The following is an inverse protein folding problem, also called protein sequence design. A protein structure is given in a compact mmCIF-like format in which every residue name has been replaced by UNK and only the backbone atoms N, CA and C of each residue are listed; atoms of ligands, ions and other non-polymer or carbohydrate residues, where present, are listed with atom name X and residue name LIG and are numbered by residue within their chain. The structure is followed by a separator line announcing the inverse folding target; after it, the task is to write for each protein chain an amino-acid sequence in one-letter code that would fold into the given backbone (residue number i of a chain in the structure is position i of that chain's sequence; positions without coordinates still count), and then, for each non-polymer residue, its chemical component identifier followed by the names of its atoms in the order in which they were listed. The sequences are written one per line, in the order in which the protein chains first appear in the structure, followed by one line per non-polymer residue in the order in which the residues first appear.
data_IF_096500267216
#
_entry.id   IF_096500267216
#
_cell.length_a   1.000
_cell.length_b   1.000
_cell.length_c   1.000
_cell.angle_alpha   90.00
_cell.angle_beta   90.00
_cell.angle_gamma   90.00
#
_symmetry.space_group_name_H-M   'P 1'
#
loop_
_entity.id
_entity.type
_entity.pdbx_description
1 polymer ?
#
# COMPACT_ATOMS: atom_id res chain seq x y z
N UNK A 1 18.77 14.22 19.65
CA UNK A 1 19.93 13.67 18.63
C UNK A 1 19.71 12.89 17.84
N UNK A 2 19.25 11.65 17.12
CA UNK A 2 18.83 10.84 16.07
C UNK A 2 17.76 11.37 15.27
N UNK A 3 16.09 12.19 16.40
CA UNK A 3 15.37 12.77 15.70
C UNK A 3 15.85 13.86 14.78
N UNK A 4 16.30 14.50 15.50
CA UNK A 4 16.80 15.78 14.99
C UNK A 4 17.53 16.05 13.53
N UNK A 5 18.68 14.55 13.54
CA UNK A 5 19.15 14.74 12.20
C UNK A 5 18.39 14.01 10.73
N UNK A 6 17.65 12.79 11.28
CA UNK A 6 16.31 12.70 10.77
C UNK A 6 15.93 13.64 10.25
N UNK A 7 14.93 14.90 11.01
CA UNK A 7 14.06 15.18 10.49
C UNK A 7 14.82 16.29 9.58
N UNK A 8 16.24 16.62 10.13
CA UNK A 8 16.82 17.72 9.32
C UNK A 8 17.36 17.08 7.72
N UNK A 9 17.22 15.84 7.49
CA UNK A 9 17.53 14.57 6.30
C UNK A 9 16.00 14.76 5.60
N UNK A 10 15.24 14.67 6.03
CA UNK A 10 13.72 13.70 6.01
C UNK A 10 13.13 15.16 5.60
N UNK A 11 12.63 16.04 6.15
CA UNK A 11 11.86 17.00 6.35
C UNK A 11 10.46 17.21 6.27
N UNK A 12 10.71 15.98 6.87
CA UNK A 12 9.04 15.09 7.09
C UNK A 12 8.96 14.75 8.92
N UNK A 13 8.15 15.10 9.52
CA UNK A 13 8.18 14.44 11.39
C UNK A 13 7.78 13.06 11.08
N UNK A 14 6.85 12.38 10.34
CA UNK A 14 6.80 10.98 9.95
C UNK A 14 7.73 9.93 9.79
N UNK A 15 8.67 10.70 8.51
CA UNK A 15 9.80 9.98 8.04
C UNK A 15 10.68 9.84 9.23
N UNK A 16 10.93 10.96 9.60
CA UNK A 16 12.16 11.14 10.87
C UNK A 16 11.90 10.29 12.29
N UNK A 17 10.40 10.21 12.55
CA UNK A 17 10.01 9.18 13.35
C UNK A 17 10.61 7.56 13.02
N UNK A 18 9.75 7.03 11.81
CA UNK A 18 10.55 5.87 11.13
C UNK A 18 11.60 5.86 11.16
N UNK A 19 12.37 6.49 10.88
CA UNK A 19 13.88 6.70 10.08
C UNK A 19 14.75 6.10 11.88
N UNK A 20 14.23 6.92 12.91
CA UNK A 20 14.69 6.48 14.10
C UNK A 20 14.42 5.20 14.84
N UNK A 21 12.86 4.89 14.71
CA UNK A 21 12.42 3.41 14.94
C UNK A 21 13.39 2.56 14.58
N UNK A 22 13.54 2.39 13.08
CA UNK A 22 14.32 1.74 12.75
C UNK A 22 15.73 1.45 12.82
N UNK A 23 16.10 2.29 13.13
CA UNK A 23 18.05 2.77 13.64
C UNK A 23 18.19 1.91 15.20
N UNK A 24 17.09 2.13 16.21
CA UNK A 24 16.62 1.68 17.04
C UNK A 24 16.23 0.37 17.05
N UNK A 25 16.09 -0.19 16.23
CA UNK A 25 15.36 -1.38 16.26
C UNK A 25 16.16 -2.40 15.89
N UNK A 26 17.09 -2.13 14.65
CA UNK A 26 18.88 -2.49 13.60
C UNK A 26 19.79 -2.43 15.09
N UNK A 27 19.72 -1.22 16.18
CA UNK A 27 20.70 -1.69 17.26
C UNK A 27 20.29 -2.71 17.97
N UNK A 28 19.15 -2.97 19.03
CA UNK A 28 18.63 -3.47 19.44
C UNK A 28 18.82 -4.72 18.57
N UNK A 29 18.52 -5.26 17.60
CA UNK A 29 18.80 -6.47 16.79
C UNK A 29 20.34 -6.99 16.55
N UNK A 30 21.05 -6.01 16.65
CA UNK A 30 22.15 -6.69 15.99
C UNK A 30 23.30 -6.43 17.60
N UNK A 31 23.05 -5.87 18.46
CA UNK A 31 24.03 -5.57 19.91
C UNK A 31 24.87 -5.62 19.70
N UNK A 32 25.54 -4.56 18.71
CA UNK A 32 27.28 -4.39 18.17
C UNK A 32 27.88 -4.21 19.54
N UNK A 33 28.94 -4.71 19.22
CA UNK A 33 30.01 -4.40 20.33
C UNK A 33 30.89 -2.90 20.14
N UNK A 34 30.86 -2.20 21.49
CA UNK A 34 30.94 -0.91 21.16
C UNK A 34 32.32 -0.42 22.12
N UNK A 35 33.81 0.57 21.51
CA UNK A 35 34.21 0.28 22.48
C UNK A 35 34.60 1.37 23.73
N UNK A 36 33.18 2.41 22.84
CA UNK A 36 33.58 3.78 23.80
C UNK A 36 31.77 4.31 23.52
N UNK A 37 31.42 5.36 24.49
CA UNK A 37 30.09 5.72 24.07
C UNK A 37 30.22 6.62 22.73
N UNK A 38 31.37 7.26 22.47
CA UNK A 38 31.54 8.12 20.66
C UNK A 38 30.94 7.36 19.95
N UNK A 39 31.86 5.91 19.88
CA UNK A 39 31.92 4.65 18.71
C UNK A 39 30.46 4.42 18.39
N UNK A 40 29.93 4.13 19.80
CA UNK A 40 28.37 4.38 19.50
C UNK A 40 27.55 5.26 19.25
N UNK A 41 27.34 6.16 19.58
CA UNK A 41 27.14 7.57 18.88
C UNK A 41 27.57 7.51 17.26
N UNK A 42 28.42 7.83 17.09
CA UNK A 42 29.39 7.75 15.64
C UNK A 42 28.12 6.35 14.51
N UNK A 43 28.24 5.35 15.31
CA UNK A 43 27.22 4.66 14.60
C UNK A 43 26.04 4.84 14.44
N UNK A 44 25.49 5.03 15.54
CA UNK A 44 23.66 5.44 15.33
C UNK A 44 23.50 6.38 14.68
N UNK A 45 24.59 7.44 14.51
CA UNK A 45 24.12 8.60 13.62
C UNK A 45 24.56 8.11 12.03
N UNK A 46 25.53 6.86 11.77
CA UNK A 46 25.89 6.78 10.25
C UNK A 46 25.01 5.53 10.34
N UNK A 47 24.19 4.82 10.87
CA UNK A 47 22.77 4.39 10.45
C UNK A 47 21.86 4.87 10.14
N UNK A 48 21.20 5.85 11.43
CA UNK A 48 20.18 6.67 11.02
C UNK A 48 20.41 7.43 9.63
N UNK A 49 21.13 7.94 9.28
CA UNK A 49 21.99 8.62 7.90
C UNK A 49 21.93 7.88 6.85
N UNK A 50 21.89 6.71 6.76
CA UNK A 50 21.85 5.79 5.95
C UNK A 50 20.57 5.53 5.74
N UNK A 51 19.82 5.03 6.62
CA UNK A 51 18.36 5.14 6.79
C UNK A 51 17.74 6.30 5.81
N UNK A 52 18.09 7.43 6.03
CA UNK A 52 17.61 8.36 5.48
C UNK A 52 17.94 8.73 4.17
N UNK A 53 19.16 8.19 3.60
CA UNK A 53 19.49 8.47 2.38
C UNK A 53 18.62 7.18 1.18
N UNK A 54 18.42 6.03 2.00
CA UNK A 54 17.30 4.59 1.78
C UNK A 54 16.43 5.04 1.70
N UNK A 55 15.47 5.79 2.51
CA UNK A 55 14.34 6.51 2.57
C UNK A 55 13.96 7.23 1.12
N UNK A 56 15.14 8.48 0.98
CA UNK A 56 14.97 9.23 -0.39
C UNK A 56 15.10 9.00 -1.22
N UNK A 57 15.81 7.72 -1.27
CA UNK A 57 16.08 6.97 -2.90
C UNK A 57 14.73 6.11 -3.19
N UNK A 58 13.99 5.77 -1.80
CA UNK A 58 12.96 4.70 -2.12
C UNK A 58 11.93 5.47 -2.79
N UNK A 59 11.67 6.88 -2.24
CA UNK A 59 10.75 8.03 -2.42
C UNK A 59 10.81 8.34 -4.08
N UNK A 60 11.89 8.73 -4.23
CA UNK A 60 12.31 9.19 -5.95
C UNK A 60 11.59 7.88 -6.89
N UNK A 61 12.08 6.92 -6.51
CA UNK A 61 11.93 5.55 -7.09
C UNK A 61 10.44 5.22 -7.43
N UNK A 62 9.70 5.35 -6.29
CA UNK A 62 8.16 5.70 -5.99
C UNK A 62 7.49 7.10 -5.56
N UNK A 63 7.31 7.35 -6.46
CA UNK A 63 6.28 9.00 -6.10
C UNK A 63 5.25 8.70 -5.76
N UNK A 64 5.03 9.25 -4.54
CA UNK A 64 3.90 9.28 -3.71
C UNK A 64 2.69 9.56 -4.40
N UNK A 65 1.65 9.12 -4.23
CA UNK A 65 0.75 10.04 -5.57
C UNK A 65 -0.15 10.51 -4.08
N UNK A 66 -0.98 12.13 -4.04
CA UNK A 66 -1.72 12.94 -2.56
C UNK A 66 -2.89 11.29 -2.05
N UNK A 67 -2.78 11.08 -0.80
CA UNK A 67 -4.06 11.06 -0.53
C UNK A 67 -5.18 11.24 -0.82
N UNK A 68 -5.30 12.69 -1.44
CA UNK A 68 -6.65 13.32 -1.45
C UNK A 68 -6.96 12.95 -3.04
N UNK A 69 -6.00 12.68 -3.90
CA UNK A 69 -5.92 12.12 -5.35
C UNK A 69 -6.63 10.80 -5.15
N UNK A 70 -5.92 9.98 -4.51
CA UNK A 70 -6.70 8.59 -4.30
C UNK A 70 -7.84 8.67 -3.73
N UNK A 71 -8.50 9.78 -2.95
CA UNK A 71 -9.78 9.65 -2.56
C UNK A 71 -10.79 10.60 -3.47
N UNK A 72 -10.28 11.41 -4.15
CA UNK A 72 -11.17 11.64 -5.40
C UNK A 72 -11.48 11.36 -6.80
N UNK A 73 -10.16 10.11 -6.59
CA UNK A 73 -10.15 8.66 -8.04
C UNK A 73 -11.47 7.74 -7.17
N UNK A 74 -11.15 7.60 -5.76
CA UNK A 74 -12.39 6.52 -4.73
C UNK A 74 -13.65 7.07 -5.47
N UNK A 75 -13.97 8.42 -4.87
CA UNK A 75 -15.22 8.62 -4.86
C UNK A 75 -16.03 9.43 -6.08
N UNK A 76 -15.63 9.20 -7.49
CA UNK A 76 -16.30 9.82 -8.06
C UNK A 76 -18.03 9.70 -7.92
N UNK A 77 -18.52 11.26 -8.04
CA UNK A 77 -19.82 11.41 -7.66
C UNK A 77 -21.00 10.41 -8.81
N UNK A 78 -20.46 9.52 -9.64
CA UNK A 78 -21.11 8.85 -10.86
C UNK A 78 -21.09 7.39 -10.45
N UNK A 79 -20.27 7.11 -9.54
CA UNK A 79 -20.15 5.62 -8.70
C UNK A 79 -21.37 5.40 -7.40
N UNK A 80 -22.43 4.48 -8.21
CA UNK A 80 -23.92 4.13 -7.53
C UNK A 80 -23.60 3.40 -6.53
N UNK A 81 -22.24 3.64 -5.48
CA UNK A 81 -21.99 2.41 -4.52
C UNK A 81 -21.75 1.25 -5.05
N UNK A 82 -20.63 1.26 -6.28
CA UNK A 82 -20.53 0.01 -7.17
C UNK A 82 -18.68 -0.47 -6.28
N UNK A 83 -18.70 0.82 -6.11
CA UNK A 83 -17.08 0.40 -5.53
C UNK A 83 -17.03 -0.08 -3.76
N UNK A 84 -18.38 0.91 -3.33
CA UNK A 84 -18.64 0.01 -1.73
C UNK A 84 -18.98 -1.60 -1.86
N UNK A 85 -19.86 -1.99 -2.94
CA UNK A 85 -20.18 -3.42 -3.23
C UNK A 85 -19.10 -4.00 -3.63
N UNK A 86 -18.03 -3.73 -4.22
CA UNK A 86 -16.77 -4.00 -4.58
C UNK A 86 -16.21 -4.50 -3.74
N UNK A 87 -15.74 -3.56 -2.37
CA UNK A 87 -15.08 -3.31 -1.20
C UNK A 87 -15.36 -4.86 -0.57
N UNK A 88 -16.67 -5.40 -0.19
CA UNK A 88 -17.28 -6.16 0.45
C UNK A 88 -16.50 -7.51 -0.22
N UNK A 89 -15.73 -7.78 -1.46
CA UNK A 89 -15.69 -9.31 -2.25
C UNK A 89 -13.97 -9.43 -1.24
N UNK A 90 -13.71 -10.56 -1.47
CA UNK A 90 -12.52 -11.40 -1.13
C UNK A 90 -11.52 -10.61 -2.78
N UNK A 91 -10.30 -10.31 -2.05
CA UNK A 91 -9.54 -9.06 -3.04
C UNK A 91 -8.85 -9.47 -3.88
N UNK A 92 -8.54 -11.42 -4.56
CA UNK A 92 -8.39 -11.91 -5.19
C UNK A 92 -9.36 -11.82 -6.38
N UNK A 93 -10.68 -11.57 -6.32
CA UNK A 93 -11.73 -11.41 -6.91
C UNK A 93 -12.13 -10.32 -7.16
N UNK A 94 -12.26 -9.23 -6.32
CA UNK A 94 -12.34 -7.87 -6.29
C UNK A 94 -11.53 -7.13 -7.22
N UNK A 95 -10.04 -7.61 -7.51
CA UNK A 95 -9.07 -6.76 -8.53
C UNK A 95 -9.73 -7.14 -9.63
N UNK A 96 -9.80 -8.20 -9.60
CA UNK A 96 -10.60 -9.15 -11.31
C UNK A 96 -11.68 -7.97 -12.00
N UNK A 97 -12.62 -7.56 -11.15
CA UNK A 97 -14.14 -7.08 -11.24
C UNK A 97 -13.77 -5.64 -11.69
N UNK A 98 -12.66 -4.71 -10.66
CA UNK A 98 -12.30 -3.45 -11.03
C UNK A 98 -11.60 -3.06 -11.90
N UNK A 99 -10.66 -4.13 -12.41
CA UNK A 99 -10.04 -3.39 -13.59
C UNK A 99 -11.03 -4.07 -14.62
N UNK A 100 -11.79 -4.81 -14.97
CA UNK A 100 -12.79 -5.26 -15.95
C UNK A 100 -13.76 -4.01 -16.11
N UNK A 101 -14.73 -3.91 -15.53
CA UNK A 101 -15.88 -3.29 -14.98
C UNK A 101 -15.50 -1.63 -14.78
N UNK A 102 -15.23 -1.36 -13.93
CA UNK A 102 -14.23 0.16 -13.74
C UNK A 102 -13.62 0.67 -14.86
N UNK A 103 -12.12 -0.34 -14.92
CA UNK A 103 -11.18 0.43 -15.64
C UNK A 103 -11.06 -0.39 -17.31
N UNK A 104 -12.38 -0.77 -17.58
CA UNK A 104 -12.60 -1.37 -18.93
C UNK A 104 -11.31 -2.45 -19.91
N UNK A 105 -10.72 -2.89 -19.35
CA UNK A 105 -9.64 -3.26 -19.39
C UNK A 105 -9.97 -4.91 -19.85
N UNK A 106 -9.76 -5.38 -20.54
CA UNK A 106 -9.83 -7.17 -21.14
C UNK A 106 -8.91 -7.99 -20.69
N UNK A 107 -10.03 -9.52 -21.12
CA UNK A 107 -9.30 -10.61 -19.54
C UNK A 107 -7.93 -10.75 -20.35
N UNK A 108 -7.64 -10.90 -21.32
CA UNK A 108 -5.64 -11.24 -21.85
C UNK A 108 -4.92 -9.80 -20.93
N UNK A 109 -5.50 -8.58 -20.72
CA UNK A 109 -4.86 -7.68 -20.45
C UNK A 109 -4.59 -7.46 -18.94
N UNK A 110 -5.92 -8.05 -18.14
CA UNK A 110 -5.84 -8.25 -16.85
C UNK A 110 -4.79 -9.41 -15.90
N UNK A 111 -4.87 -10.78 -17.19
CA UNK A 111 -4.33 -11.60 -17.02
C UNK A 111 -2.68 -11.25 -16.72
N UNK A 112 -2.49 -10.51 -18.04
CA UNK A 112 -0.81 -9.78 -18.24
C UNK A 112 -0.98 -8.95 -16.77
N UNK A 113 -1.19 -8.09 -16.24
CA UNK A 113 -1.27 -6.98 -15.00
C UNK A 113 -1.20 -7.86 -13.76
N UNK A 114 -2.12 -9.28 -13.65
CA UNK A 114 -1.77 -9.77 -12.57
C UNK A 114 -1.30 -10.91 -12.11
N UNK A 115 -0.93 -11.05 -13.38
CA UNK A 115 0.66 -12.42 -13.65
C UNK A 115 -0.20 -13.98 -13.03
N UNK A 116 -1.49 -14.16 -14.18
CA UNK A 116 -2.38 -15.33 -14.13
C UNK A 116 -2.94 -15.64 -15.99
N UNK A 117 -3.11 -16.73 -15.62
CA UNK A 117 -3.73 -16.95 -17.08
C UNK A 117 -5.48 -16.29 -17.43
N UNK A 118 -5.57 -16.18 -18.82
CA UNK A 118 -6.79 -15.62 -18.95
C UNK A 118 -7.98 -16.39 -18.71
N UNK A 119 -7.81 -17.62 -18.54
CA UNK A 119 -9.00 -18.56 -17.73
C UNK A 119 -9.03 -18.43 -16.47
N UNK A 120 -8.24 -18.12 -15.72
CA UNK A 120 -8.03 -18.16 -14.07
C UNK A 120 -8.80 -15.97 -13.69
N UNK A 121 -8.32 -15.44 -14.89
CA UNK A 121 -9.27 -14.37 -15.18
C UNK A 121 -10.79 -14.43 -14.95
N UNK A 122 -11.25 -15.26 -16.39
CA UNK A 122 -12.90 -15.46 -16.53
C UNK A 122 -13.15 -16.39 -15.38
N UNK A 123 -12.83 -17.47 -14.74
CA UNK A 123 -13.38 -18.37 -13.60
C UNK A 123 -13.14 -17.02 -12.61
N UNK A 124 -12.60 -16.18 -11.96
CA UNK A 124 -12.68 -15.62 -11.15
C UNK A 124 -14.02 -14.20 -11.28
N UNK A 125 -13.79 -13.72 -12.46
CA UNK A 125 -15.08 -12.61 -12.77
C UNK A 125 -16.05 -13.59 -12.69
N UNK A 126 -16.65 -15.13 -13.23
CA UNK A 126 -17.75 -15.73 -12.84
C UNK A 126 -17.94 -15.76 -11.63
N UNK A 127 -17.13 -16.12 -10.81
CA UNK A 127 -17.13 -16.48 -9.05
C UNK A 127 -17.79 -14.99 -8.54
N UNK A 128 -17.25 -14.19 -8.75
CA UNK A 128 -17.13 -12.17 -8.76
C UNK A 128 -18.75 -12.11 -9.26
N UNK A 129 -19.01 -12.31 -9.88
CA UNK A 129 -20.61 -12.04 -10.28
C UNK A 129 -21.39 -12.68 -9.31
N UNK A 130 -21.12 -13.86 -9.19
CA UNK A 130 -22.16 -15.02 -8.34
C UNK A 130 -22.50 -14.13 -7.15
N UNK A 131 -20.94 -13.71 -6.45
CA UNK A 131 -21.04 -13.06 -5.23
C UNK A 131 -22.09 -12.20 -5.24
N UNK A 132 -21.79 -11.01 -6.23
CA UNK A 132 -22.20 -9.93 -5.98
C UNK A 132 -23.79 -9.90 -6.25
N UNK A 133 -23.85 -11.17 -7.34
CA UNK A 133 -25.57 -11.26 -7.34
C UNK A 133 -26.34 -11.69 -6.09
N UNK A 134 -25.46 -12.76 -4.92
CA UNK A 134 -25.79 -13.11 -3.85
C UNK A 134 -26.09 -12.06 -2.96
N UNK A 135 -25.00 -11.04 -3.07
CA UNK A 135 -24.91 -9.88 -2.43
C UNK A 135 -26.42 -8.59 -2.60
N UNK A 136 -27.03 -8.67 -3.80
CA UNK A 136 -27.73 -7.24 -4.23
C UNK A 136 -29.22 -8.68 -3.85
N UNK A 137 -29.37 -9.72 -4.09
CA UNK A 137 -30.48 -10.48 -4.18
C UNK A 137 -30.84 -10.36 -2.44
N UNK A 138 -29.70 -10.12 -1.24
CA UNK A 138 -30.16 -10.17 0.41
C UNK A 138 -30.22 -8.59 0.35
N UNK A 139 -30.17 -7.79 -0.31
CA UNK A 139 -30.17 -6.54 -0.09
C UNK A 139 -31.49 -5.78 -0.49
N UNK A 140 -32.52 -6.89 -1.61
CA UNK A 140 -33.62 -6.65 -1.67
C UNK A 140 -34.93 -6.96 -0.67
N UNK A 141 -34.03 -8.42 0.06
CA UNK A 141 -35.20 -8.89 1.04
C UNK A 141 -34.94 -7.81 2.47
N UNK A 142 -34.01 -6.74 2.38
CA UNK A 142 -34.15 -5.99 3.47
C UNK A 142 -34.90 -4.89 3.36
N UNK A 143 -35.91 -5.15 2.52
CA UNK A 143 -36.31 -3.60 1.88
C UNK A 143 -37.55 -4.24 1.70
N UNK A 144 -37.91 -5.18 2.24
CA UNK A 144 -39.58 -6.15 1.94
C UNK A 144 -39.64 -6.52 3.61
#
# INVERSE_FOLDING_TARGET
MLFQICLVMLKNPGDAEDAVQDTLLRYLQKAPNFENAEHEKAWLITVAANRCRDMKRFFVRHPQTNLEEIHAYACRPEDNGLLDTLLELPDKIRIVLVLYYVHGYQTAEIAKIIGKSASAVKMRLFKGRKLLKKQLEKEEWLYE
#
